data_IF_244902338179
#
_entry.id   IF_244902338179
#
_cell.length_a   1.000
_cell.length_b   1.000
_cell.length_c   1.000
_cell.angle_alpha   90.00
_cell.angle_beta   90.00
_cell.angle_gamma   90.00
#
_symmetry.space_group_name_H-M   'P 1'
#
loop_
_entity.id
_entity.type
_entity.pdbx_description
1 polymer ?
#
# COMPACT_ATOMS: atom_id res chain seq x y z
N UNK A 1 3.60 -9.51 -8.71
CA UNK A 1 3.93 -8.43 -8.24
C UNK A 1 3.43 -8.04 -6.94
N UNK A 2 4.21 -7.85 -6.00
CA UNK A 2 3.78 -8.27 -4.64
C UNK A 2 2.97 -6.86 -4.41
N UNK A 3 2.24 -7.06 -2.85
CA UNK A 3 0.89 -5.91 -2.40
C UNK A 3 1.89 -4.18 -2.45
N UNK A 4 3.53 -4.87 -1.77
CA UNK A 4 3.99 -3.35 -1.84
C UNK A 4 4.58 -2.96 -3.41
N UNK A 5 4.15 -3.80 -4.21
CA UNK A 5 4.83 -2.93 -5.47
C UNK A 5 3.67 -2.25 -6.30
N UNK A 6 2.80 -3.26 -6.06
CA UNK A 6 1.35 -2.76 -6.46
C UNK A 6 0.64 -1.05 -5.76
N UNK A 7 0.71 -1.49 -4.30
CA UNK A 7 0.98 0.11 -3.70
C UNK A 7 1.51 1.36 -4.33
N UNK A 8 3.01 0.36 -4.66
CA UNK A 8 4.00 1.38 -5.10
C UNK A 8 3.84 2.27 -7.04
N UNK A 9 2.85 1.03 -7.52
CA UNK A 9 2.59 1.25 -8.92
C UNK A 9 1.16 2.31 -8.52
N UNK A 10 0.41 2.06 -7.62
CA UNK A 10 -0.82 2.84 -7.35
C UNK A 10 -0.49 4.31 -7.07
N UNK A 11 0.43 4.42 -6.35
CA UNK A 11 0.94 5.87 -5.94
C UNK A 11 1.89 6.48 -7.32
N UNK A 12 2.46 6.24 -7.93
CA UNK A 12 3.17 6.55 -9.35
C UNK A 12 1.66 7.31 -10.18
N UNK A 13 1.07 6.25 -10.57
CA UNK A 13 -0.35 6.69 -11.17
C UNK A 13 -1.06 7.63 -10.27
N UNK A 14 -1.27 7.61 -9.61
CA UNK A 14 -2.17 8.52 -8.31
C UNK A 14 -1.32 10.24 -8.42
N UNK A 15 -0.14 10.12 -8.30
CA UNK A 15 1.19 11.21 -8.64
C UNK A 15 0.39 11.58 -10.08
N UNK A 16 0.95 11.02 -10.87
CA UNK A 16 0.99 11.05 -12.33
C UNK A 16 -0.65 11.94 -12.86
N UNK A 17 -1.43 11.47 -12.38
CA UNK A 17 -2.98 12.07 -12.62
C UNK A 17 -2.71 13.39 -11.66
N UNK A 18 -2.24 13.42 -10.37
CA UNK A 18 -2.43 14.69 -10.21
C UNK A 18 -1.71 15.77 -10.63
N UNK A 19 -0.55 15.75 -11.04
CA UNK A 19 0.39 16.18 -11.66
C UNK A 19 -0.43 17.33 -13.13
N UNK A 20 -1.14 15.88 -13.74
CA UNK A 20 -1.85 16.34 -14.96
C UNK A 20 -3.27 17.25 -14.70
N UNK A 21 -3.81 16.91 -13.14
CA UNK A 21 -4.90 17.59 -12.94
C UNK A 21 -4.61 19.02 -12.61
N UNK A 22 -3.51 19.13 -11.92
CA UNK A 22 -2.88 20.50 -11.45
C UNK A 22 -2.95 21.59 -12.57
N UNK A 23 -2.09 21.07 -13.71
CA UNK A 23 -1.71 21.36 -15.32
C UNK A 23 -3.04 21.85 -15.65
N UNK A 24 -3.96 21.27 -15.64
CA UNK A 24 -5.42 21.37 -15.87
C UNK A 24 -6.22 22.64 -15.49
N UNK A 25 -6.16 22.34 -13.91
CA UNK A 25 -6.61 23.34 -13.28
C UNK A 25 -6.08 24.85 -13.45
N UNK A 26 -4.74 24.60 -13.79
CA UNK A 26 -4.28 26.23 -13.91
C UNK A 26 -4.21 26.63 -15.42
N UNK A 27 -4.69 25.92 -16.43
CA UNK A 27 -5.18 26.44 -17.39
C UNK A 27 -6.60 26.89 -17.61
N UNK A 28 -7.12 26.68 -16.58
CA UNK A 28 -9.14 27.05 -16.60
C UNK A 28 -9.56 25.81 -17.20
N UNK A 29 -9.23 24.44 -17.27
CA UNK A 29 -10.09 23.25 -17.39
C UNK A 29 -10.67 22.75 -16.30
N UNK A 30 -11.16 23.76 -15.38
CA UNK A 30 -11.68 22.97 -14.32
C UNK A 30 -12.63 21.34 -13.87
N UNK A 31 -13.56 21.36 -14.80
CA UNK A 31 -14.20 20.48 -14.74
C UNK A 31 -13.23 18.86 -15.29
N UNK A 32 -12.49 18.65 -16.30
CA UNK A 32 -11.25 17.64 -16.28
C UNK A 32 -10.09 17.61 -15.14
N UNK A 33 -9.80 19.08 -14.67
CA UNK A 33 -8.90 18.89 -13.55
C UNK A 33 -9.33 18.42 -12.39
N UNK A 34 -10.33 18.56 -11.85
CA UNK A 34 -11.07 18.37 -10.60
C UNK A 34 -11.60 16.79 -10.70
N UNK A 35 -11.87 16.33 -12.10
CA UNK A 35 -12.18 14.90 -11.85
C UNK A 35 -11.08 14.07 -11.85
N UNK A 36 -9.55 14.55 -12.78
CA UNK A 36 -8.65 14.11 -12.38
C UNK A 36 -8.47 14.02 -10.79
N UNK A 37 -8.12 14.99 -10.13
CA UNK A 37 -8.12 15.16 -9.03
C UNK A 37 -8.91 14.21 -7.80
N UNK A 38 -9.97 13.81 -8.05
CA UNK A 38 -10.63 12.47 -7.68
C UNK A 38 -10.34 11.38 -8.02
N UNK A 39 -10.02 11.52 -8.79
CA UNK A 39 -9.43 9.90 -9.63
C UNK A 39 -7.77 9.49 -8.99
N UNK A 40 -7.23 11.03 -8.87
CA UNK A 40 -5.75 10.85 -7.79
C UNK A 40 -5.61 10.30 -6.69
N UNK A 41 -7.11 10.51 -5.76
CA UNK A 41 -7.27 10.35 -4.67
C UNK A 41 -7.67 8.87 -4.18
N UNK A 42 -8.82 8.24 -5.56
CA UNK A 42 -9.23 6.82 -5.55
C UNK A 42 -7.82 5.75 -5.23
N UNK A 43 -6.96 6.38 -6.56
CA UNK A 43 -5.39 5.39 -6.88
C UNK A 43 -4.64 5.60 -5.41
N UNK A 44 -4.92 6.84 -4.58
CA UNK A 44 -3.74 7.11 -3.53
C UNK A 44 -4.57 6.11 -2.35
N UNK A 45 -6.03 5.31 -2.65
CA UNK A 45 -6.49 5.13 -1.39
C UNK A 45 -6.00 3.76 -1.66
N UNK A 46 -6.06 3.47 -2.90
CA UNK A 46 -5.60 1.83 -3.13
C UNK A 46 -4.39 1.66 -2.45
N UNK A 47 -3.72 2.29 -2.89
CA UNK A 47 -1.80 2.11 -2.61
C UNK A 47 -2.05 2.17 -1.06
N UNK A 48 -2.57 3.16 -0.34
CA UNK A 48 -2.45 3.33 1.05
C UNK A 48 -3.10 1.82 1.56
N UNK A 49 -4.39 0.88 1.44
CA UNK A 49 -4.80 -0.43 1.49
C UNK A 49 -3.87 -1.19 1.25
N UNK A 50 -3.09 -1.41 -0.19
CA UNK A 50 -2.23 -2.69 -0.57
C UNK A 50 -1.36 -2.12 0.48
N UNK A 51 -0.91 -1.21 0.78
CA UNK A 51 0.50 -0.86 1.57
C UNK A 51 0.33 -1.43 3.36
N UNK A 52 -0.96 -1.37 3.66
CA UNK A 52 -1.39 -1.67 5.04
C UNK A 52 -1.40 -3.19 4.73
N UNK A 53 -2.63 -3.48 3.97
CA UNK A 53 -2.49 -5.73 4.01
C UNK A 53 -1.10 -6.12 3.97
N UNK A 54 -0.10 -5.44 2.92
CA UNK A 54 1.35 -5.47 2.69
C UNK A 54 2.42 -6.29 4.07
N UNK A 55 1.99 -5.22 4.82
CA UNK A 55 2.25 -5.25 6.37
C UNK A 55 1.82 -6.08 7.52
N UNK A 56 0.79 -6.23 7.51
CA UNK A 56 -0.34 -7.07 8.39
C UNK A 56 0.41 -8.65 7.80
N UNK A 57 0.17 -8.64 6.23
CA UNK A 57 1.12 -10.40 6.30
C UNK A 57 2.67 -10.32 5.93
N UNK A 58 3.37 -9.27 6.42
CA UNK A 58 4.73 -9.42 6.91
C UNK A 58 4.71 -10.14 8.26
N UNK A 59 3.64 -9.00 9.21
CA UNK A 59 3.69 -9.24 11.19
C UNK A 59 3.54 -10.70 11.09
N UNK A 60 2.04 -11.15 10.22
CA UNK A 60 1.89 -12.65 10.89
C UNK A 60 2.80 -13.35 10.40
N UNK A 61 3.72 -13.01 9.34
CA UNK A 61 5.23 -14.41 9.13
C UNK A 61 6.00 -14.16 10.61
N UNK A 62 5.86 -13.20 11.40
CA UNK A 62 6.78 -12.87 11.86
C UNK A 62 6.26 -13.64 13.57
N UNK A 63 5.49 -13.26 13.49
CA UNK A 63 4.29 -14.27 14.96
C UNK A 63 4.38 -15.65 14.44
N UNK A 64 4.74 -16.47 13.85
CA UNK A 64 4.59 -17.99 13.43
C UNK A 64 5.93 -18.55 13.84
N UNK A 65 6.92 -17.63 13.21
CA UNK A 65 8.54 -17.77 13.40
C UNK A 65 8.85 -18.09 14.98
N UNK A 66 8.40 -16.95 15.55
CA UNK A 66 8.58 -17.07 17.58
C UNK A 66 7.83 -17.88 17.92
N UNK A 67 6.75 -18.53 17.40
CA UNK A 67 6.24 -19.69 18.59
C UNK A 67 6.75 -20.79 18.57
N UNK A 68 7.79 -21.14 17.15
CA UNK A 68 8.13 -22.48 17.07
C UNK A 68 9.90 -22.91 17.85
N UNK A 69 9.77 -21.62 18.24
CA UNK A 69 11.21 -21.82 19.53
C UNK A 69 10.84 -22.49 20.57
N UNK A 70 9.66 -22.33 21.58
CA UNK A 70 9.49 -22.65 22.67
C UNK A 70 8.99 -24.26 23.47
N UNK A 71 9.20 -25.49 22.26
CA UNK A 71 8.81 -26.64 22.09
C UNK A 71 10.42 -27.74 22.03
N UNK A 72 11.40 -27.57 22.77
CA UNK A 72 12.19 -28.37 22.11
C UNK A 72 13.09 -28.45 23.27
N UNK A 73 12.83 -27.89 24.87
CA UNK A 73 13.79 -28.14 25.94
C UNK A 73 13.00 -28.95 26.79
N UNK A 74 12.19 -29.77 27.02
CA UNK A 74 11.66 -30.27 28.36
C UNK A 74 11.12 -31.62 27.80
N UNK A 75 12.45 -32.44 27.55
CA UNK A 75 12.19 -33.83 27.90
C UNK A 75 13.84 -33.85 28.67
N UNK A 76 13.94 -35.06 29.48
CA UNK A 76 14.82 -36.26 30.25
C UNK A 76 15.67 -34.95 30.68
N UNK A 77 15.27 -35.16 32.07
CA UNK A 77 15.78 -35.25 33.73
C UNK A 77 14.97 -35.93 34.03
N UNK A 78 15.13 -37.08 34.61
CA UNK A 78 14.59 -38.24 35.77
C UNK A 78 15.24 -39.56 35.02
#
# INVERSE_FOLDING_TARGET
MGLREQAMEALKESTTMLKVACNLLEQGNREEGTRLQEGARAKRNVSVWLMAQANTVEDTSRDDASSRHYNANSSLSH
#
